data_IF_267195411510
#
_entry.id   IF_267195411510
#
_cell.length_a   1.000
_cell.length_b   1.000
_cell.length_c   1.000
_cell.angle_alpha   90.00
_cell.angle_beta   90.00
_cell.angle_gamma   90.00
#
_symmetry.space_group_name_H-M   'P 1'
#
loop_
_entity.id
_entity.type
_entity.pdbx_description
1 polymer ?
#
# COMPACT_ATOMS: atom_id res chain seq x y z
N UNK A 1 -6.11 -21.94 -13.41
CA UNK A 1 -3.96 -21.65 -13.35
C UNK A 1 -3.98 -20.88 -12.35
N UNK A 2 -3.30 -21.08 -11.44
CA UNK A 2 -2.95 -20.28 -10.08
C UNK A 2 -1.93 -19.04 -10.67
N UNK A 3 -2.37 -18.02 -10.50
CA UNK A 3 -1.20 -16.67 -11.12
C UNK A 3 -0.21 -16.97 -10.27
N UNK A 4 0.82 -17.13 -11.34
CA UNK A 4 2.50 -17.10 -10.76
C UNK A 4 2.44 -15.93 -9.29
N UNK A 5 3.19 -16.36 -8.40
CA UNK A 5 3.52 -15.82 -7.32
C UNK A 5 3.80 -14.28 -7.39
N UNK A 6 4.59 -14.13 -8.64
CA UNK A 6 5.07 -13.20 -8.77
C UNK A 6 3.97 -12.15 -9.69
N UNK A 7 3.22 -12.27 -9.88
CA UNK A 7 1.62 -11.17 -10.31
C UNK A 7 0.98 -11.13 -9.30
N UNK A 8 1.17 -11.92 -8.19
CA UNK A 8 0.26 -11.73 -7.03
C UNK A 8 1.33 -10.25 -6.16
N UNK A 9 2.75 -10.64 -6.41
CA UNK A 9 3.57 -9.57 -5.53
C UNK A 9 3.72 -8.16 -6.19
N UNK A 10 3.34 -8.53 -7.57
CA UNK A 10 3.30 -6.82 -8.18
C UNK A 10 1.56 -6.37 -7.95
N UNK A 11 0.60 -7.21 -7.62
CA UNK A 11 -0.30 -6.76 -7.38
C UNK A 11 -0.45 -5.57 -5.88
N UNK A 12 0.20 -6.64 -4.88
CA UNK A 12 0.50 -6.18 -4.03
C UNK A 12 1.25 -4.67 -3.85
N UNK A 13 2.17 -4.54 -4.46
CA UNK A 13 3.46 -3.52 -4.52
C UNK A 13 2.69 -2.07 -5.11
N UNK A 14 1.33 -2.39 -6.05
CA UNK A 14 0.94 -1.33 -6.93
C UNK A 14 -0.17 -1.19 -6.43
N UNK A 15 -1.26 -2.17 -5.47
CA UNK A 15 -1.88 -1.67 -4.17
C UNK A 15 -0.86 -0.79 -3.14
N UNK A 16 -0.22 -0.77 -2.36
CA UNK A 16 0.70 -0.07 -1.49
C UNK A 16 1.15 1.43 -2.39
N UNK A 17 1.84 1.67 -3.64
CA UNK A 17 1.77 2.51 -4.00
C UNK A 17 0.71 3.45 -4.46
N UNK A 18 -0.57 2.74 -4.49
CA UNK A 18 -1.53 3.37 -5.02
C UNK A 18 -2.20 4.05 -3.47
N UNK A 19 -1.91 3.42 -2.39
CA UNK A 19 -2.50 3.94 -1.49
C UNK A 19 -1.59 5.02 -0.69
N UNK A 20 -0.16 4.85 -1.17
CA UNK A 20 0.78 6.33 -0.53
C UNK A 20 0.38 7.29 -1.21
N UNK A 21 0.32 7.05 -2.83
CA UNK A 21 0.01 8.18 -3.61
C UNK A 21 -1.58 8.79 -3.09
N UNK A 22 -2.82 8.13 -2.66
CA UNK A 22 -3.72 8.88 -2.25
C UNK A 22 -3.12 9.35 -0.75
N UNK A 23 -2.70 8.82 -0.28
CA UNK A 23 -2.17 9.73 1.71
C UNK A 23 -1.53 10.82 0.87
N UNK A 24 -0.72 11.08 0.19
CA UNK A 24 0.21 12.23 -0.76
C UNK A 24 -0.84 13.31 -1.00
N UNK A 25 -2.00 12.55 -1.63
CA UNK A 25 -3.03 13.63 -2.03
C UNK A 25 -3.64 14.10 -1.15
N UNK A 26 -3.62 13.61 0.02
CA UNK A 26 -4.39 14.35 1.42
C UNK A 26 -5.55 13.38 0.74
N UNK A 27 -6.30 12.73 0.20
CA UNK A 27 -7.42 11.86 0.45
C UNK A 27 -7.83 11.00 1.30
N UNK A 28 -6.70 11.07 1.91
CA UNK A 28 -6.95 10.04 3.40
C UNK A 28 -6.03 10.74 4.51
N UNK A 29 -6.67 11.39 5.94
CA UNK A 29 -5.88 11.39 6.86
C UNK A 29 -5.24 10.58 8.05
N UNK A 30 -5.61 9.36 7.40
CA UNK A 30 -5.20 8.19 8.69
C UNK A 30 -4.42 7.37 7.39
N UNK A 31 -3.16 6.84 7.83
CA UNK A 31 -2.78 5.45 7.19
C UNK A 31 -3.58 4.48 7.17
N UNK A 32 -4.21 4.39 8.34
CA UNK A 32 -5.04 3.27 8.46
C UNK A 32 -6.11 2.91 7.87
N UNK A 33 -6.77 4.30 7.54
CA UNK A 33 -7.65 4.33 6.58
C UNK A 33 -7.66 3.86 5.05
N UNK A 34 -6.43 4.69 4.53
CA UNK A 34 -6.02 3.97 3.20
C UNK A 34 -5.45 2.37 3.31
N UNK A 35 -5.12 1.94 4.43
CA UNK A 35 -4.56 0.59 4.17
C UNK A 35 -6.03 -0.15 4.41
N UNK A 36 -6.92 0.59 5.08
CA UNK A 36 -8.26 -0.68 4.69
C UNK A 36 -8.98 -0.42 3.62
N UNK A 37 -8.81 0.59 3.04
CA UNK A 37 -9.38 1.18 1.70
C UNK A 37 -8.72 -0.09 0.40
N UNK A 38 -7.93 0.27 0.68
CA UNK A 38 -6.81 -0.65 -0.31
C UNK A 38 -6.38 -2.14 -0.13
N UNK A 39 -7.24 -2.41 1.06
CA UNK A 39 -7.19 -4.11 1.37
C UNK A 39 -5.79 -4.27 1.49
N UNK A 40 -4.65 -3.34 2.00
CA UNK A 40 -3.55 -3.69 2.19
C UNK A 40 -3.24 -4.06 3.96
N UNK A 41 -2.13 -4.42 4.48
CA UNK A 41 -1.74 -4.27 5.74
C UNK A 41 -1.44 -3.42 6.00
N UNK A 42 -1.71 -2.50 7.50
CA UNK A 42 -1.09 -1.05 7.92
C UNK A 42 0.64 -1.45 8.12
N UNK A 43 1.09 -2.11 8.47
CA UNK A 43 2.21 -2.49 8.48
C UNK A 43 3.22 -2.51 7.22
N UNK A 44 2.65 -3.13 6.34
CA UNK A 44 3.16 -2.74 5.18
C UNK A 44 3.37 -1.61 4.83
N UNK A 45 2.08 -0.87 5.03
CA UNK A 45 1.94 0.58 4.28
C UNK A 45 2.89 1.66 5.49
N UNK A 46 3.20 1.68 6.87
CA UNK A 46 3.63 2.17 7.36
C UNK A 46 5.39 1.75 7.27
N UNK A 47 5.66 0.79 7.02
CA UNK A 47 7.15 0.07 6.22
C UNK A 47 7.35 0.85 5.50
N UNK A 48 6.40 0.96 4.27
CA UNK A 48 6.82 1.59 3.51
C UNK A 48 7.25 3.20 3.34
N UNK A 49 6.28 4.16 3.88
CA UNK A 49 5.99 5.38 4.63
C UNK A 49 7.29 5.68 5.31
N UNK A 50 7.96 4.38 6.28
CA UNK A 50 8.89 4.86 6.89
C UNK A 50 10.66 4.60 6.34
N UNK A 51 10.40 3.38 5.17
CA UNK A 51 11.31 3.18 4.55
C UNK A 51 11.54 4.16 3.59
N UNK A 52 10.75 4.77 3.20
CA UNK A 52 10.81 6.40 2.37
C UNK A 52 11.98 7.58 2.77
N UNK A 53 11.44 7.40 3.96
CA UNK A 53 12.27 8.47 4.64
C UNK A 53 13.29 7.95 5.95
N UNK A 54 13.78 7.25 5.07
CA UNK A 54 15.13 6.86 4.99
C UNK A 54 16.20 7.09 4.28
#
# INVERSE_FOLDING_TARGET
MAPPRNAQLAQKEGRVALALQALKRGQFSSIYTAAKMYNIPESTLQGRIKGINA
#
